data_IF_121432720093
#
_entry.id   IF_121432720093
#
_cell.length_a   1.000
_cell.length_b   1.000
_cell.length_c   1.000
_cell.angle_alpha   90.00
_cell.angle_beta   90.00
_cell.angle_gamma   90.00
#
_symmetry.space_group_name_H-M   'P 1'
#
loop_
_entity.id
_entity.type
_entity.pdbx_description
1 polymer ?
#
# COMPACT_ATOMS: atom_id res chain seq x y z
N UNK A 1 8.77 0.68 22.06
CA UNK A 1 8.52 -0.03 21.20
C UNK A 1 6.85 -0.67 21.81
N UNK A 2 7.04 -1.02 23.08
CA UNK A 2 5.80 -2.02 24.03
C UNK A 2 5.20 -1.03 24.21
N UNK A 3 5.05 0.44 24.43
CA UNK A 3 4.58 1.17 24.95
C UNK A 3 3.31 1.36 24.04
N UNK A 4 3.47 1.31 22.82
CA UNK A 4 2.44 1.83 21.51
C UNK A 4 1.83 0.12 21.27
N UNK A 5 1.93 -0.88 21.79
CA UNK A 5 1.14 -2.12 21.71
C UNK A 5 0.06 -2.33 22.34
N UNK A 6 -0.04 -0.98 23.60
CA UNK A 6 -1.47 -0.81 24.25
C UNK A 6 -2.46 0.98 24.32
N UNK A 7 -1.64 1.30 23.27
CA UNK A 7 -2.66 2.13 22.69
C UNK A 7 -3.67 1.26 21.50
N UNK A 8 -4.76 2.16 21.86
CA UNK A 8 -5.87 1.46 21.30
C UNK A 8 -6.05 2.24 19.75
N UNK A 9 -5.66 2.99 19.70
CA UNK A 9 -5.28 4.13 18.35
C UNK A 9 -4.16 4.74 18.19
N UNK A 10 -2.93 4.63 18.20
CA UNK A 10 -1.61 5.34 17.70
C UNK A 10 -1.75 6.29 16.86
N UNK A 11 -2.50 6.41 16.17
CA UNK A 11 -2.56 7.55 15.05
C UNK A 11 -3.32 8.38 16.17
N UNK A 12 -4.45 8.49 16.17
CA UNK A 12 -5.22 9.62 17.01
C UNK A 12 -4.00 9.97 18.28
N UNK A 13 -3.35 9.27 18.77
CA UNK A 13 -2.61 9.58 20.07
C UNK A 13 -1.27 10.21 19.45
N UNK A 14 -0.81 10.33 17.94
CA UNK A 14 0.43 11.14 17.90
C UNK A 14 -0.33 12.30 16.86
N UNK A 15 -1.41 12.49 16.65
CA UNK A 15 -2.26 13.79 15.96
C UNK A 15 -2.52 14.34 16.90
N UNK A 16 -2.76 14.20 17.90
CA UNK A 16 -3.10 15.03 19.70
C UNK A 16 -1.70 15.74 19.65
N UNK A 17 -0.32 15.59 19.21
CA UNK A 17 1.10 15.82 19.81
C UNK A 17 1.00 17.09 19.24
N UNK A 18 2.14 18.37 19.97
CA UNK A 18 2.56 19.58 19.60
C UNK A 18 3.80 18.47 18.15
N UNK A 19 4.17 19.43 17.28
CA UNK A 19 4.96 19.26 16.57
C UNK A 19 6.12 18.21 16.68
N UNK A 20 6.58 19.09 17.74
CA UNK A 20 8.17 18.42 18.45
C UNK A 20 8.17 17.46 18.86
N UNK A 21 7.01 16.99 19.73
CA UNK A 21 6.62 16.17 20.36
C UNK A 21 6.70 14.55 18.87
N UNK A 22 5.45 15.14 18.21
CA UNK A 22 5.08 14.18 17.07
C UNK A 22 6.45 13.66 16.63
N UNK A 23 7.63 14.16 16.05
CA UNK A 23 8.83 13.60 15.63
C UNK A 23 9.40 12.26 16.54
N UNK A 24 9.90 13.40 17.77
CA UNK A 24 10.43 11.86 19.15
C UNK A 24 9.22 11.02 18.73
N UNK A 25 7.98 11.08 19.33
CA UNK A 25 6.93 9.96 19.07
C UNK A 25 7.55 9.02 17.79
N UNK A 26 7.38 9.38 16.63
CA UNK A 26 6.94 8.96 15.58
C UNK A 26 8.63 8.23 15.24
N UNK A 27 9.91 8.57 15.73
CA UNK A 27 11.08 7.92 15.66
C UNK A 27 11.13 6.69 16.62
N UNK A 28 10.11 6.34 17.62
CA UNK A 28 10.10 5.54 18.71
C UNK A 28 8.91 4.25 18.05
N UNK A 29 8.47 4.58 16.90
CA UNK A 29 7.37 3.61 16.11
C UNK A 29 8.46 2.58 16.10
N UNK A 30 7.90 1.14 15.96
CA UNK A 30 8.36 0.13 15.03
C UNK A 30 8.08 0.20 13.72
N UNK A 31 9.20 0.00 12.58
CA UNK A 31 8.97 0.14 11.33
C UNK A 31 8.30 -0.58 10.51
N UNK A 32 7.40 -1.24 10.74
CA UNK A 32 6.02 -1.63 10.13
C UNK A 32 5.26 -0.83 10.31
N UNK A 33 4.30 -0.19 11.83
CA UNK A 33 3.77 0.59 12.00
C UNK A 33 4.25 2.08 11.81
N UNK A 34 4.94 2.62 11.45
CA UNK A 34 5.57 3.94 11.29
C UNK A 34 5.45 4.24 9.82
N UNK A 35 4.96 3.59 8.47
CA UNK A 35 4.71 4.17 7.49
C UNK A 35 2.73 3.86 7.44
N UNK A 36 2.12 3.05 8.12
CA UNK A 36 1.00 3.09 8.44
C UNK A 36 0.08 4.49 9.05
N UNK A 37 0.68 4.60 9.95
CA UNK A 37 0.76 6.05 10.91
C UNK A 37 1.18 7.18 10.18
N UNK A 38 2.47 7.06 8.96
CA UNK A 38 2.25 8.27 8.25
C UNK A 38 1.11 8.29 7.90
N UNK A 39 0.81 7.17 6.68
CA UNK A 39 -0.13 7.56 6.24
C UNK A 39 -1.70 8.91 6.11
N UNK A 40 -1.86 7.72 7.40
CA UNK A 40 -3.04 8.49 8.01
C UNK A 40 -2.72 10.15 8.92
N UNK A 41 -1.86 10.30 8.69
CA UNK A 41 -1.50 11.84 9.55
C UNK A 41 -1.52 13.29 8.62
N UNK A 42 -2.22 14.65 9.20
CA UNK A 42 -2.43 15.27 8.71
C UNK A 42 -1.16 15.60 7.74
N UNK A 43 -1.17 16.71 6.79
CA UNK A 43 -0.62 17.13 5.66
C UNK A 43 0.88 17.86 6.32
N UNK A 44 0.42 18.89 7.18
CA UNK A 44 1.33 19.72 7.69
C UNK A 44 2.16 19.02 9.07
N UNK A 45 1.39 17.50 9.40
CA UNK A 45 2.63 16.85 10.35
C UNK A 45 3.26 15.91 9.48
N UNK A 46 3.13 15.00 8.37
CA UNK A 46 3.64 14.59 7.18
C UNK A 46 5.00 15.78 6.86
N UNK A 47 4.35 16.89 6.42
CA UNK A 47 5.84 18.04 6.13
C UNK A 47 6.54 17.90 7.29
N UNK A 48 6.68 18.26 8.31
CA UNK A 48 7.08 18.33 9.76
C UNK A 48 8.01 16.89 9.58
N UNK A 49 7.51 15.84 9.82
CA UNK A 49 8.15 14.64 9.79
C UNK A 49 9.10 14.53 8.88
N UNK A 50 9.21 14.75 7.84
CA UNK A 50 9.69 14.15 6.25
C UNK A 50 10.54 15.45 6.58
N UNK A 51 10.64 16.93 7.42
CA UNK A 51 11.88 17.84 7.42
C UNK A 51 13.07 17.38 8.27
N UNK A 52 12.62 17.00 9.48
CA UNK A 52 13.36 16.70 10.76
C UNK A 52 13.79 14.93 10.72
N UNK A 53 13.26 14.34 9.97
CA UNK A 53 14.17 13.69 9.69
C UNK A 53 15.01 12.63 8.91
N UNK A 54 16.07 11.65 9.01
CA UNK A 54 17.17 11.66 8.15
C UNK A 54 16.95 10.97 6.81
N UNK A 55 17.49 10.69 5.46
CA UNK A 55 17.29 10.75 4.18
C UNK A 55 17.18 9.17 4.27
N UNK A 56 17.79 8.19 5.04
CA UNK A 56 17.47 6.93 5.23
C UNK A 56 16.21 6.49 5.93
N UNK A 57 16.08 7.27 7.24
CA UNK A 57 14.12 7.02 7.44
C UNK A 57 13.31 7.34 6.73
N UNK A 58 13.36 8.62 5.93
CA UNK A 58 12.80 9.02 4.76
C UNK A 58 12.56 7.56 3.68
N UNK A 59 13.49 7.07 3.12
CA UNK A 59 13.34 6.49 2.44
C UNK A 59 12.81 5.16 2.43
N UNK A 60 13.01 4.70 3.96
CA UNK A 60 12.10 3.13 4.69
C UNK A 60 10.85 4.00 5.29
N UNK A 61 10.29 4.60 5.23
CA UNK A 61 8.77 5.17 5.03
C UNK A 61 8.32 5.20 3.43
N UNK A 62 8.98 5.95 2.58
CA UNK A 62 7.84 5.87 1.05
C UNK A 62 8.31 4.66 0.75
N UNK A 63 9.77 4.02 0.61
CA UNK A 63 9.77 2.84 0.26
C UNK A 63 8.47 1.16 0.80
N UNK A 64 8.10 1.49 1.85
CA UNK A 64 7.03 0.99 2.64
C UNK A 64 5.35 1.60 2.52
N UNK A 65 5.15 2.95 1.80
CA UNK A 65 3.77 3.13 2.19
C UNK A 65 2.93 2.41 0.84
N UNK A 66 2.02 2.57 0.70
CA UNK A 66 1.22 1.91 -1.00
C UNK A 66 1.76 3.36 -1.88
N UNK A 67 1.77 2.55 -3.16
CA UNK A 67 1.69 4.12 -3.85
C UNK A 67 0.92 5.16 -4.18
N UNK A 68 -0.52 4.70 -3.88
CA UNK A 68 -1.80 5.75 -4.22
C UNK A 68 -1.44 7.18 -2.45
N UNK A 69 -1.07 6.00 -1.56
CA UNK A 69 -0.94 7.03 -0.41
C UNK A 69 0.20 8.14 -0.47
N UNK A 70 1.34 7.87 -1.09
CA UNK A 70 2.10 8.30 -1.03
C UNK A 70 2.21 9.16 -2.25
N UNK A 71 1.35 9.14 -3.18
CA UNK A 71 0.97 9.77 -4.62
C UNK A 71 -0.09 10.91 -3.47
N UNK A 72 -0.41 10.70 -3.18
CA UNK A 72 -1.98 12.12 -2.52
C UNK A 72 -1.18 12.58 -1.75
N UNK A 73 -0.53 11.85 -0.98
CA UNK A 73 1.38 13.41 0.15
C UNK A 73 1.10 14.00 -0.90
N UNK A 74 1.98 13.45 -1.67
CA UNK A 74 2.97 14.64 -2.38
C UNK A 74 2.32 15.62 -3.31
N UNK A 75 0.87 14.97 -3.96
CA UNK A 75 -0.09 16.23 -4.40
C UNK A 75 -0.07 17.45 -3.60
N UNK A 76 0.01 17.04 -1.89
CA UNK A 76 -0.37 17.94 -1.39
C UNK A 76 1.21 19.16 -0.73
N UNK A 77 1.71 18.18 -0.53
CA UNK A 77 3.17 18.72 -0.06
C UNK A 77 3.83 19.98 -1.26
N UNK A 78 4.56 20.63 -0.65
CA UNK A 78 5.44 21.93 -1.72
C UNK A 78 6.59 20.88 -2.23
N UNK A 79 6.90 21.55 -3.51
CA UNK A 79 7.39 21.40 -4.74
C UNK A 79 9.25 20.49 -4.19
N UNK A 80 9.38 21.48 -3.08
CA UNK A 80 10.84 21.08 -2.10
C UNK A 80 10.95 20.26 -1.60
N UNK A 81 9.79 19.74 -0.85
CA UNK A 81 9.07 18.42 -0.14
C UNK A 81 9.68 17.38 -1.23
N UNK A 82 8.64 17.41 -2.39
CA UNK A 82 8.36 16.21 -3.25
C UNK A 82 9.40 15.86 -3.64
N UNK A 83 10.40 17.02 -3.76
CA UNK A 83 12.00 17.03 -4.26
C UNK A 83 12.64 15.98 -4.03
N UNK A 84 12.57 16.32 -2.44
CA UNK A 84 12.91 15.48 -1.16
C UNK A 84 12.95 14.02 -1.41
N UNK A 85 12.00 13.66 -1.02
CA UNK A 85 11.04 12.86 -1.46
C UNK A 85 11.13 11.72 -2.81
N UNK A 86 10.85 12.20 -3.65
CA UNK A 86 11.35 11.47 -4.95
C UNK A 86 13.19 10.92 -4.95
N UNK A 87 13.77 12.15 -4.74
CA UNK A 87 15.30 11.73 -4.57
C UNK A 87 15.75 10.33 -3.59
N UNK A 88 14.91 10.21 -2.83
CA UNK A 88 15.53 9.45 -1.84
C UNK A 88 14.48 7.97 -1.85
N UNK A 89 13.26 8.12 -2.79
CA UNK A 89 12.50 6.84 -2.92
C UNK A 89 13.73 6.07 -3.62
N UNK A 90 13.11 4.44 -3.64
CA UNK A 90 13.76 3.28 -4.52
C UNK A 90 13.81 3.37 -6.07
N UNK A 91 14.56 3.13 -6.84
CA UNK A 91 14.25 3.36 -8.37
C UNK A 91 12.81 2.90 -8.52
N UNK A 92 12.50 1.84 -8.49
CA UNK A 92 11.17 1.00 -8.25
C UNK A 92 9.79 2.29 -7.99
N UNK A 93 9.96 2.54 -6.76
CA UNK A 93 8.52 3.44 -5.85
C UNK A 93 8.69 4.53 -6.82
N UNK A 94 9.49 5.29 -6.96
CA UNK A 94 10.06 6.50 -8.22
C UNK A 94 9.38 6.07 -9.47
N UNK A 95 9.30 5.33 -9.83
CA UNK A 95 8.73 4.96 -11.37
C UNK A 95 7.42 4.78 -11.10
N UNK A 96 6.91 4.28 -9.62
CA UNK A 96 5.30 3.70 -9.96
C UNK A 96 4.96 5.05 -9.06
N UNK A 97 5.28 6.06 -8.05
CA UNK A 97 4.77 7.35 -8.04
C UNK A 97 4.68 8.22 -9.62
N UNK A 98 5.85 8.49 -9.93
CA UNK A 98 5.74 8.86 -11.35
C UNK A 98 4.68 8.47 -12.37
N UNK A 99 4.62 7.20 -12.41
CA UNK A 99 3.40 7.00 -13.21
C UNK A 99 2.03 7.33 -13.00
N UNK A 100 1.37 7.05 -11.62
CA UNK A 100 0.43 7.43 -10.85
C UNK A 100 -0.05 9.04 -10.64
N UNK A 101 1.12 10.10 -10.26
CA UNK A 101 1.07 11.41 -10.81
C UNK A 101 0.38 11.88 -12.35
N UNK A 102 0.62 11.03 -13.02
CA UNK A 102 0.32 11.49 -14.32
C UNK A 102 -1.01 10.68 -14.96
N UNK A 103 -1.73 10.17 -13.89
CA UNK A 103 -3.16 10.04 -14.25
C UNK A 103 -3.66 11.33 -14.40
N UNK A 104 -4.50 11.50 -14.84
CA UNK A 104 -5.58 12.86 -15.30
C UNK A 104 -6.52 12.78 -13.93
N UNK A 105 -6.77 14.11 -13.00
CA UNK A 105 -7.77 13.91 -11.77
C UNK A 105 -8.79 13.28 -12.05
N UNK A 106 -9.44 12.24 -11.32
CA UNK A 106 -10.79 11.96 -11.01
C UNK A 106 -10.96 10.66 -11.91
N UNK A 107 -9.77 10.23 -12.66
CA UNK A 107 -9.99 9.35 -13.64
C UNK A 107 -9.43 7.73 -12.85
N UNK A 108 -9.77 6.43 -13.38
CA UNK A 108 -9.95 5.27 -12.62
C UNK A 108 -7.94 5.09 -12.34
N UNK A 109 -7.10 5.64 -13.09
CA UNK A 109 -5.92 5.73 -12.60
C UNK A 109 -5.27 6.10 -11.53
N UNK A 110 -6.38 7.22 -11.14
CA UNK A 110 -6.24 8.22 -10.34
C UNK A 110 -6.61 7.73 -8.53
N UNK A 111 -7.38 6.82 -8.55
CA UNK A 111 -8.17 6.67 -7.33
C UNK A 111 -7.76 4.76 -6.97
N UNK A 112 -6.72 4.00 -7.89
CA UNK A 112 -6.50 2.74 -7.82
C UNK A 112 -5.59 2.63 -6.86
N UNK A 113 -5.46 1.31 -6.25
CA UNK A 113 -3.90 0.66 -6.11
C UNK A 113 -3.53 0.02 -6.94
N UNK A 114 -2.14 -0.48 -6.80
CA UNK A 114 -1.32 -1.05 -7.05
C UNK A 114 -0.87 -2.44 -6.62
N UNK A 115 -0.98 -2.14 -5.14
CA UNK A 115 -0.56 -3.75 -4.40
C UNK A 115 -2.09 -4.28 -4.40
N UNK A 116 -2.34 -5.27 -5.48
CA UNK A 116 -2.95 -5.84 -5.59
C UNK A 116 -2.97 -7.63 -5.73
N UNK A 117 -3.43 -8.52 -5.44
CA UNK A 117 -3.11 -9.82 -5.35
C UNK A 117 -4.13 -10.60 -7.14
N UNK A 118 -2.83 -10.96 -7.63
CA UNK A 118 -3.13 -11.07 -9.24
C UNK A 118 -2.47 -12.57 -8.88
N UNK A 119 -3.71 -13.93 -9.32
CA UNK A 119 -3.36 -15.13 -9.45
C UNK A 119 -3.66 -15.18 -11.26
N UNK A 120 -3.02 -16.31 -11.49
CA UNK A 120 -3.47 -17.30 -12.89
C UNK A 120 -4.42 -17.65 -12.64
N UNK A 121 -5.15 -17.69 -14.37
CA UNK A 121 -6.21 -18.91 -14.14
C UNK A 121 -6.02 -20.44 -14.06
N UNK A 122 -4.57 -20.83 -14.37
CA UNK A 122 -4.22 -22.24 -14.16
C UNK A 122 -3.66 -22.65 -12.85
N UNK A 123 -3.82 -21.66 -11.85
CA UNK A 123 -4.06 -21.88 -10.74
C UNK A 123 -4.37 -22.52 -9.66
N UNK A 124 -4.51 -23.66 -9.16
CA UNK A 124 -5.09 -24.24 -7.94
C UNK A 124 -5.44 -23.22 -6.69
N UNK A 125 -6.55 -23.81 -5.73
CA UNK A 125 -7.21 -23.00 -4.58
C UNK A 125 -5.94 -23.13 -3.62
N UNK A 126 -5.30 -24.49 -3.93
CA UNK A 126 -4.40 -24.28 -3.03
C UNK A 126 -3.20 -24.02 -3.53
N UNK A 127 -2.35 -23.28 -4.97
CA UNK A 127 -1.66 -22.21 -5.16
C UNK A 127 -1.78 -21.09 -4.55
N UNK A 128 -3.38 -20.47 -4.75
CA UNK A 128 -3.58 -19.18 -4.13
C UNK A 128 -3.26 -19.22 -2.87
N UNK A 129 -4.13 -20.01 -1.91
CA UNK A 129 -3.26 -19.87 -0.36
C UNK A 129 -2.00 -19.40 -0.22
N UNK A 130 -1.09 -20.35 -0.97
CA UNK A 130 0.26 -20.30 -0.84
C UNK A 130 0.77 -18.94 -1.48
N UNK A 131 0.36 -18.11 -2.63
CA UNK A 131 0.59 -17.10 -2.85
C UNK A 131 0.19 -16.27 -1.97
N UNK A 132 -1.04 -16.21 -1.69
CA UNK A 132 -1.67 -15.22 -0.95
C UNK A 132 -0.69 -15.10 0.35
N UNK A 133 -0.12 -15.77 0.92
CA UNK A 133 0.32 -16.35 2.40
C UNK A 133 1.41 -15.56 1.89
N UNK A 134 2.27 -15.84 1.50
CA UNK A 134 3.48 -15.18 1.13
C UNK A 134 3.86 -14.03 0.45
N UNK A 135 2.35 -13.66 -0.46
CA UNK A 135 2.89 -12.38 -1.05
C UNK A 135 1.71 -11.37 -0.86
N UNK A 136 1.12 -11.88 0.06
CA UNK A 136 -0.27 -10.80 0.51
C UNK A 136 -0.18 -9.89 1.72
N UNK A 137 1.05 -10.16 2.50
CA UNK A 137 1.54 -9.52 3.34
C UNK A 137 1.75 -7.78 3.01
N UNK A 138 2.04 -7.71 1.71
CA UNK A 138 3.04 -6.53 0.91
C UNK A 138 1.71 -6.10 0.17
N UNK A 139 0.33 -6.39 0.18
CA UNK A 139 -1.00 -6.14 -0.60
C UNK A 139 -1.94 -5.50 0.66
N UNK A 140 -2.66 -4.32 -0.05
CA UNK A 140 -3.56 -3.56 0.47
C UNK A 140 -4.45 -3.99 1.16
N UNK A 141 -5.32 -4.63 -0.04
CA UNK A 141 -6.12 -6.16 0.23
C UNK A 141 -5.96 -7.25 -0.47
N UNK A 142 -6.40 -8.26 0.42
CA UNK A 142 -6.45 -9.75 -0.28
C UNK A 142 -7.71 -10.02 -1.07
N UNK A 143 -8.89 -9.58 -0.03
CA UNK A 143 -9.93 -10.23 -0.21
C UNK A 143 -10.55 -10.33 -1.63
N UNK A 144 -10.35 -9.56 -2.62
CA UNK A 144 -10.97 -9.42 -3.92
C UNK A 144 -9.25 -10.04 -4.74
N UNK A 145 -9.17 -10.66 -5.25
CA UNK A 145 -7.92 -11.39 -6.40
C UNK A 145 -8.59 -11.39 -7.72
N UNK A 146 -7.57 -10.67 -8.32
CA UNK A 146 -8.25 -10.37 -9.88
C UNK A 146 -7.03 -11.97 -10.60
N UNK A 147 -7.86 -12.63 -11.74
CA UNK A 147 -7.37 -13.64 -12.27
C UNK A 147 -6.81 -13.36 -13.38
N UNK A 148 -5.81 -13.30 -14.11
CA UNK A 148 -4.93 -12.87 -15.07
C UNK A 148 -4.76 -13.42 -16.01
N UNK A 149 -4.61 -14.09 -17.42
CA UNK A 149 -4.37 -14.59 -18.52
C UNK A 149 -2.52 -14.00 -18.53
N UNK A 150 -2.16 -14.67 -19.31
CA UNK A 150 -0.25 -15.03 -18.95
C UNK A 150 0.11 -13.89 -20.30
N UNK A 151 -0.47 -13.02 -20.35
CA UNK A 151 -0.45 -11.15 -20.85
C UNK A 151 -0.73 -10.33 -20.15
N UNK A 152 -1.03 -10.79 -18.92
CA UNK A 152 -1.72 -9.82 -18.05
C UNK A 152 -3.06 -8.95 -18.32
N UNK A 153 -3.77 -9.91 -18.45
CA UNK A 153 -4.90 -8.80 -18.78
C UNK A 153 -5.66 -9.99 -17.77
N UNK A 154 -6.83 -8.62 -17.31
CA UNK A 154 -8.01 -9.49 -16.40
C UNK A 154 -8.86 -10.54 -17.25
N UNK A 155 -8.91 -11.66 -16.66
CA UNK A 155 -10.18 -12.77 -17.40
C UNK A 155 -11.37 -12.63 -16.14
N UNK A 156 -11.06 -12.10 -14.61
CA UNK A 156 -12.31 -12.36 -13.79
C UNK A 156 -11.78 -12.10 -12.34
N UNK A 157 -12.75 -12.18 -11.36
CA UNK A 157 -12.33 -12.18 -10.21
C UNK A 157 -12.32 -13.67 -8.93
N UNK A 158 -11.80 -13.60 -8.00
CA UNK A 158 -11.82 -14.79 -7.05
C UNK A 158 -11.92 -14.03 -5.66
N UNK A 159 -13.15 -14.16 -4.78
CA UNK A 159 -12.80 -13.44 -3.65
C UNK A 159 -11.97 -14.66 -2.32
N UNK A 160 -11.66 -14.17 -1.41
CA UNK A 160 -11.15 -15.42 -0.51
C UNK A 160 -12.63 -16.18 -0.13
N UNK A 161 -13.32 -15.72 -0.13
CA UNK A 161 -15.03 -16.55 0.66
C UNK A 161 -14.88 -17.55 -0.43
N UNK A 162 -14.54 -17.33 -1.83
CA UNK A 162 -14.63 -18.30 -3.00
C UNK A 162 -13.48 -19.13 -2.91
N UNK A 163 -12.42 -18.60 -2.49
CA UNK A 163 -11.21 -19.88 -2.53
C UNK A 163 -11.29 -20.31 -0.73
N UNK A 164 -12.14 -20.14 0.07
CA UNK A 164 -12.64 -20.66 0.86
C UNK A 164 -13.88 -21.71 1.11
N UNK A 165 -14.45 -22.11 0.03
CA UNK A 165 -15.53 -22.82 0.12
C UNK A 165 -15.13 -23.64 -1.70
N UNK A 166 -14.56 -23.82 -1.84
CA UNK A 166 -14.31 -24.49 -3.09
C UNK A 166 -13.02 -25.38 -2.47
N UNK A 167 -12.79 -26.63 -3.49
CA UNK A 167 -11.94 -28.08 -2.90
C UNK A 167 -10.74 -27.20 -3.61
N UNK A 168 -9.38 -27.29 -2.95
CA UNK A 168 -7.92 -26.89 -3.14
C UNK A 168 -7.39 -27.44 -4.34
N UNK A 169 -8.21 -28.66 -4.88
CA UNK A 169 -7.75 -28.51 -6.24
C UNK A 169 -8.32 -28.21 -7.79
N UNK A 170 -9.34 -27.14 -7.29
CA UNK A 170 -10.24 -26.41 -8.31
C UNK A 170 -9.16 -25.52 -8.81
N UNK A 171 -9.58 -24.84 -9.84
CA UNK A 171 -8.49 -23.69 -10.99
C UNK A 171 -9.70 -22.79 -10.62
N UNK A 172 -8.49 -21.63 -10.70
CA UNK A 172 -8.83 -20.03 -10.67
C UNK A 172 -9.93 -20.02 -11.61
N UNK A 173 -9.62 -20.44 -13.08
CA UNK A 173 -10.33 -20.47 -14.45
C UNK A 173 -12.11 -21.11 -14.26
N UNK A 174 -11.99 -21.98 -13.28
CA UNK A 174 -13.57 -22.42 -12.90
C UNK A 174 -13.90 -21.87 -11.90
N UNK A 175 -13.49 -21.41 -10.88
CA UNK A 175 -14.49 -20.81 -9.72
C UNK A 175 -14.35 -18.85 -9.67
N UNK A 176 -13.84 -18.67 -10.61
CA UNK A 176 -13.70 -17.08 -10.88
C UNK A 176 -14.78 -16.66 -11.57
N UNK A 177 -15.55 -15.29 -11.26
CA UNK A 177 -16.07 -15.06 -11.32
C UNK A 177 -15.80 -14.20 -12.89
N UNK A 178 -16.59 -14.21 -14.12
CA UNK A 178 -15.52 -13.74 -15.25
C UNK A 178 -16.52 -12.23 -15.78
N UNK A 179 -17.33 -12.22 -15.36
CA UNK A 179 -18.19 -10.78 -15.18
C UNK A 179 -17.84 -9.69 -14.69
N UNK A 180 -16.42 -9.04 -15.07
CA UNK A 180 -15.84 -8.12 -14.41
C UNK A 180 -16.16 -6.63 -15.62
N UNK A 181 -16.25 -5.65 -14.88
CA UNK A 181 -15.70 -4.47 -16.13
C UNK A 181 -14.11 -4.58 -16.34
N UNK A 182 -13.95 -4.36 -17.52
CA UNK A 182 -12.89 -4.01 -18.24
C UNK A 182 -12.66 -2.77 -18.87
#
# INVERSE_FOLDING_TARGET
SEVFAYLDDPEEFIEELDSEKTVVVFRMLPKELASEVFACLEVEQQQHIITSITDNELRAIIDDLYVDDAVDMLEELPATIVRRVLQNSSPDTRKLINQFLNYPENSAGSVMTAEYVGLKKNMTVEQAFDYIRKYGVDKETIYTCYVMDEKRRLEGVVTVKDLLMNDYAALMGDIMDPHVIK
#
